data_IF_095060701865
#
_entry.id   IF_095060701865
#
_cell.length_a   1.000
_cell.length_b   1.000
_cell.length_c   1.000
_cell.angle_alpha   90.00
_cell.angle_beta   90.00
_cell.angle_gamma   90.00
#
_symmetry.space_group_name_H-M   'P 1'
#
loop_
_entity.id
_entity.type
_entity.pdbx_description
1 polymer ?
#
# COMPACT_ATOMS: atom_id res chain seq x y z
N UNK A 1 31.75 -19.29 -16.38
CA UNK A 1 31.13 -20.45 -15.30
C UNK A 1 32.14 -21.37 -14.72
N UNK A 2 32.37 -21.26 -13.27
CA UNK A 2 33.11 -21.87 -12.31
C UNK A 2 34.21 -22.50 -12.28
N UNK A 3 35.60 -22.87 -11.60
CA UNK A 3 35.14 -22.47 -10.07
C UNK A 3 36.12 -21.68 -9.38
N UNK A 4 35.70 -21.25 -8.27
CA UNK A 4 36.93 -20.66 -6.72
C UNK A 4 37.36 -21.82 -6.50
N UNK A 5 38.02 -22.45 -5.95
CA UNK A 5 38.84 -23.36 -5.22
C UNK A 5 39.02 -22.81 -3.54
N UNK A 6 38.55 -23.88 -3.26
CA UNK A 6 38.14 -23.71 -1.41
C UNK A 6 39.32 -24.32 -0.86
N UNK A 7 40.78 -23.74 -0.23
CA UNK A 7 41.37 -24.09 1.00
C UNK A 7 41.74 -23.65 1.80
N UNK A 8 40.90 -24.64 2.70
CA UNK A 8 41.63 -24.57 4.24
C UNK A 8 42.37 -25.55 3.86
N UNK A 9 43.12 -26.02 5.32
CA UNK A 9 43.46 -25.98 6.74
C UNK A 9 44.72 -25.55 6.97
N UNK A 10 45.67 -25.21 8.51
CA UNK A 10 45.86 -26.40 9.32
C UNK A 10 46.22 -25.26 10.42
N UNK A 11 45.90 -25.91 11.96
CA UNK A 11 46.16 -26.00 13.19
C UNK A 11 47.83 -26.42 12.86
N UNK A 12 48.27 -24.71 13.74
CA UNK A 12 49.92 -25.14 14.25
C UNK A 12 49.90 -25.06 16.06
N UNK A 13 50.72 -26.40 16.21
CA UNK A 13 50.48 -26.65 17.70
C UNK A 13 52.36 -26.16 17.81
N UNK A 14 52.33 -25.60 18.72
CA UNK A 14 53.68 -25.06 18.99
C UNK A 14 54.13 -25.14 20.72
N UNK A 15 54.74 -26.13 21.01
CA UNK A 15 55.39 -26.73 22.02
C UNK A 15 56.50 -25.41 22.29
N UNK A 16 56.63 -24.75 23.67
CA UNK A 16 57.12 -25.55 24.47
C UNK A 16 58.16 -25.67 25.20
N UNK A 17 59.02 -23.99 25.43
CA UNK A 17 60.37 -23.57 26.00
C UNK A 17 60.16 -23.43 27.62
N UNK A 18 60.71 -24.26 28.13
CA UNK A 18 61.08 -24.25 29.24
C UNK A 18 62.90 -23.17 29.67
N UNK A 19 62.74 -21.71 30.26
CA UNK A 19 63.83 -22.10 31.57
C UNK A 19 63.75 -20.44 31.90
N UNK A 20 63.55 -20.79 33.49
CA UNK A 20 65.03 -21.02 34.44
C UNK A 20 65.18 -19.80 35.16
N UNK A 21 64.99 -19.72 36.85
CA UNK A 21 65.46 -18.71 37.31
C UNK A 21 64.73 -18.48 38.57
N UNK A 22 65.46 -19.44 39.51
CA UNK A 22 65.70 -19.18 40.67
C UNK A 22 65.05 -18.13 41.84
N UNK A 23 64.88 -18.86 43.08
CA UNK A 23 64.20 -18.79 44.43
C UNK A 23 64.02 -17.23 44.98
N UNK A 24 62.67 -17.58 45.52
CA UNK A 24 62.26 -17.03 46.62
C UNK A 24 61.16 -17.75 46.82
N UNK A 25 60.99 -16.97 48.39
CA UNK A 25 60.41 -18.28 49.46
C UNK A 25 59.16 -18.06 49.21
N UNK A 26 58.27 -19.23 49.11
CA UNK A 26 56.68 -19.25 49.28
C UNK A 26 56.47 -19.17 50.04
N UNK A 27 55.92 -17.05 50.13
CA UNK A 27 54.79 -16.81 50.89
C UNK A 27 53.48 -17.17 50.19
N UNK A 28 52.39 -18.21 51.00
CA UNK A 28 51.58 -18.33 50.38
C UNK A 28 50.20 -16.69 50.94
N UNK A 29 50.20 -16.45 49.53
CA UNK A 29 49.43 -14.98 49.86
C UNK A 29 48.05 -15.15 50.72
N UNK A 30 47.47 -16.26 50.77
CA UNK A 30 46.14 -16.37 51.32
C UNK A 30 46.05 -16.43 53.14
N UNK A 31 47.21 -16.51 53.65
CA UNK A 31 47.10 -16.15 55.24
C UNK A 31 46.48 -14.53 55.76
N UNK A 32 46.56 -13.43 54.59
CA UNK A 32 46.19 -12.02 55.72
C UNK A 32 44.66 -11.74 54.89
N UNK A 33 43.73 -12.68 54.62
CA UNK A 33 42.64 -12.61 54.37
C UNK A 33 41.69 -12.67 55.08
N UNK A 34 42.05 -13.28 56.99
CA UNK A 34 41.41 -13.89 57.75
C UNK A 34 40.80 -12.88 59.01
N UNK A 35 41.23 -11.38 58.46
CA UNK A 35 40.85 -10.66 59.39
C UNK A 35 39.97 -9.31 58.86
N UNK A 36 39.57 -9.21 57.81
CA UNK A 36 38.95 -8.06 57.07
C UNK A 36 37.27 -8.72 57.79
N UNK A 37 36.86 -7.91 58.57
CA UNK A 37 35.43 -8.11 59.12
C UNK A 37 34.64 -7.60 57.55
N UNK A 38 34.10 -8.23 56.64
CA UNK A 38 33.72 -7.43 55.68
C UNK A 38 32.03 -7.28 56.14
N UNK A 39 31.48 -6.17 55.87
CA UNK A 39 30.37 -6.22 56.09
C UNK A 39 29.36 -7.21 55.42
N UNK A 40 28.42 -7.63 55.34
CA UNK A 40 27.17 -8.59 54.17
C UNK A 40 27.01 -7.21 53.19
N UNK A 41 27.68 -8.03 51.82
CA UNK A 41 26.86 -7.43 51.37
C UNK A 41 25.35 -6.85 51.50
N UNK A 42 25.00 -6.03 50.78
CA UNK A 42 23.69 -6.15 50.60
C UNK A 42 23.09 -7.04 49.41
N UNK A 43 22.60 -8.22 50.15
CA UNK A 43 22.22 -8.79 48.94
C UNK A 43 20.81 -7.97 47.54
N UNK A 44 21.22 -7.99 46.05
CA UNK A 44 20.78 -6.75 45.65
C UNK A 44 18.85 -6.89 46.45
N UNK A 45 18.64 -5.72 46.70
CA UNK A 45 17.45 -5.94 46.64
C UNK A 45 16.79 -5.86 45.56
N UNK A 46 15.60 -6.61 45.08
CA UNK A 46 15.36 -7.14 44.22
C UNK A 46 14.22 -5.54 44.04
N UNK A 47 14.62 -4.74 42.50
CA UNK A 47 14.71 -4.24 42.15
C UNK A 47 13.14 -4.30 41.63
N UNK A 48 11.77 -3.95 42.18
CA UNK A 48 10.88 -4.28 41.54
C UNK A 48 11.15 -3.63 39.75
N UNK A 49 10.42 -4.43 38.60
CA UNK A 49 10.89 -4.01 37.29
C UNK A 49 9.98 -2.53 37.88
N UNK A 50 10.69 -1.77 37.25
CA UNK A 50 9.98 -0.43 37.24
C UNK A 50 9.65 -0.12 36.14
N UNK A 51 8.59 -0.36 36.01
CA UNK A 51 7.53 -0.60 34.73
C UNK A 51 7.14 1.08 35.13
N UNK A 52 8.03 1.70 34.04
CA UNK A 52 7.53 3.01 33.39
C UNK A 52 6.67 2.46 32.57
N UNK A 53 5.30 2.39 32.80
CA UNK A 53 4.11 2.18 32.21
C UNK A 53 3.71 3.44 31.82
N UNK A 54 3.68 4.31 32.23
CA UNK A 54 3.51 6.21 32.01
C UNK A 54 3.93 6.51 31.12
N UNK A 55 5.06 6.42 30.31
CA UNK A 55 5.69 7.01 28.76
C UNK A 55 4.83 6.92 27.64
N UNK A 56 3.50 5.84 27.56
CA UNK A 56 2.31 5.86 26.44
C UNK A 56 1.28 6.23 26.78
N UNK A 57 0.65 7.53 25.97
CA UNK A 57 -0.12 8.34 26.47
C UNK A 57 -1.40 7.89 25.97
N UNK A 58 -2.58 7.78 27.22
CA UNK A 58 -3.95 7.63 26.71
C UNK A 58 -4.31 6.64 25.48
N UNK A 59 -4.46 5.20 25.98
CA UNK A 59 -4.66 4.34 25.65
C UNK A 59 -6.41 4.62 26.03
N UNK A 60 -6.62 4.92 24.83
CA UNK A 60 -8.56 4.81 24.72
C UNK A 60 -8.91 3.51 24.94
N UNK A 61 -9.90 3.89 26.08
CA UNK A 61 -10.52 2.38 26.06
C UNK A 61 -11.55 1.84 25.25
N UNK A 62 -11.54 0.29 24.95
CA UNK A 62 -11.89 -0.24 23.45
C UNK A 62 -13.21 -0.38 24.31
N UNK A 63 -13.93 0.63 23.57
CA UNK A 63 -15.49 1.18 23.59
C UNK A 63 -15.65 1.14 22.20
N UNK A 64 -16.88 0.98 21.40
CA UNK A 64 -17.40 1.12 19.71
C UNK A 64 -17.41 2.63 19.49
N UNK A 65 -17.03 3.55 20.21
CA UNK A 65 -16.42 5.02 19.76
C UNK A 65 -15.35 4.93 18.75
N UNK A 66 -14.60 3.75 18.52
CA UNK A 66 -13.43 3.75 17.46
C UNK A 66 -14.30 3.61 16.57
N UNK A 67 -14.82 2.69 16.36
CA UNK A 67 -15.70 2.50 14.69
C UNK A 67 -16.82 3.26 14.70
N UNK A 68 -17.50 4.22 15.82
CA UNK A 68 -18.30 5.05 15.57
C UNK A 68 -17.35 6.29 14.90
N UNK A 69 -16.35 6.88 15.42
CA UNK A 69 -15.30 7.99 14.79
C UNK A 69 -14.94 7.43 13.14
N UNK A 70 -14.32 6.19 13.18
CA UNK A 70 -14.15 5.97 11.27
C UNK A 70 -15.40 5.74 10.80
N UNK A 71 -16.53 5.47 11.08
CA UNK A 71 -18.02 5.57 10.24
C UNK A 71 -18.36 7.30 10.19
N UNK A 72 -18.17 8.07 11.04
CA UNK A 72 -18.14 9.49 10.89
C UNK A 72 -17.06 9.75 9.64
N UNK A 73 -15.73 9.53 9.73
CA UNK A 73 -14.80 10.03 8.59
C UNK A 73 -15.62 9.28 7.66
N UNK A 74 -15.55 7.80 7.28
CA UNK A 74 -16.28 7.25 6.40
C UNK A 74 -17.36 7.89 5.13
N UNK A 75 -18.12 8.75 6.29
CA UNK A 75 -19.52 8.84 5.78
C UNK A 75 -19.17 10.69 5.56
N UNK A 76 -18.05 11.07 5.79
CA UNK A 76 -17.53 12.43 5.17
C UNK A 76 -17.46 12.59 4.04
N UNK A 77 -16.20 11.20 4.08
CA UNK A 77 -15.26 11.53 2.55
C UNK A 77 -16.80 10.49 1.87
N UNK A 78 -17.26 10.17 1.71
CA UNK A 78 -18.63 9.47 0.59
C UNK A 78 -19.25 10.56 0.19
N UNK A 79 -19.61 11.54 1.22
CA UNK A 79 -20.23 12.91 1.07
C UNK A 79 -19.59 13.13 0.22
N UNK A 80 -17.95 13.66 0.57
CA UNK A 80 -17.21 14.46 -0.29
C UNK A 80 -17.19 13.74 -1.90
N UNK A 81 -17.11 12.52 -2.03
CA UNK A 81 -17.27 11.69 -3.62
C UNK A 81 -18.90 11.88 -3.76
N UNK A 82 -19.26 11.57 -3.06
CA UNK A 82 -21.14 12.10 -4.31
C UNK A 82 -20.81 13.13 -4.77
N UNK A 83 -20.58 14.31 -3.90
CA UNK A 83 -20.55 15.69 -4.40
C UNK A 83 -19.68 15.93 -5.86
N UNK A 84 -18.55 15.19 -5.46
CA UNK A 84 -17.99 15.24 -7.37
C UNK A 84 -18.37 14.18 -8.41
N UNK A 85 -19.23 13.28 -8.16
CA UNK A 85 -20.12 12.73 -8.59
C UNK A 85 -21.21 13.05 -9.24
N UNK A 86 -21.90 14.16 -8.19
CA UNK A 86 -23.06 15.07 -9.17
C UNK A 86 -22.62 16.00 -9.44
N UNK A 87 -21.60 16.66 -9.35
CA UNK A 87 -20.97 17.57 -10.00
C UNK A 87 -21.10 17.43 -11.62
N UNK A 88 -20.84 16.46 -11.86
CA UNK A 88 -21.34 15.89 -13.19
C UNK A 88 -19.29 16.56 -14.03
N UNK A 89 -19.57 17.13 -14.99
CA UNK A 89 -18.34 17.69 -15.92
C UNK A 89 -17.43 18.39 -14.87
N UNK A 90 -16.08 18.33 -14.15
CA UNK A 90 -15.40 18.73 -13.50
C UNK A 90 -13.93 19.52 -13.92
N UNK A 91 -13.94 19.54 -15.70
CA UNK A 91 -13.09 20.05 -16.36
C UNK A 91 -13.44 22.24 -16.16
N UNK A 92 -14.58 22.15 -16.21
CA UNK A 92 -14.75 23.97 -15.79
C UNK A 92 -14.79 24.12 -14.43
N UNK A 93 -14.58 22.92 -13.69
CA UNK A 93 -15.07 23.29 -11.79
C UNK A 93 -13.91 22.84 -11.70
N UNK A 94 -12.50 23.00 -12.00
CA UNK A 94 -11.37 22.46 -11.36
C UNK A 94 -10.76 23.00 -9.83
N UNK A 95 -11.32 24.20 -9.51
CA UNK A 95 -11.09 24.84 -7.70
C UNK A 95 -11.61 23.78 -7.22
N UNK A 96 -13.31 23.53 -7.40
CA UNK A 96 -14.20 22.82 -6.36
C UNK A 96 -13.39 21.45 -6.68
N UNK A 97 -13.38 21.06 -7.80
CA UNK A 97 -12.26 19.50 -8.00
C UNK A 97 -11.21 19.46 -7.24
N UNK A 98 -10.24 20.64 -7.06
CA UNK A 98 -9.04 20.40 -6.45
C UNK A 98 -9.33 20.58 -4.64
N UNK A 99 -10.35 21.82 -4.41
CA UNK A 99 -10.91 22.08 -3.15
C UNK A 99 -11.47 20.32 -2.18
N UNK A 100 -12.46 19.41 -3.04
CA UNK A 100 -12.66 18.46 -2.51
C UNK A 100 -11.30 17.27 -2.53
N UNK A 101 -10.75 17.04 -3.77
CA UNK A 101 -9.15 16.43 -3.51
C UNK A 101 -8.65 16.82 -2.24
N UNK A 102 -8.60 17.85 -1.86
CA UNK A 102 -7.62 18.61 -0.67
C UNK A 102 -8.34 18.03 0.50
N UNK A 103 -9.59 18.29 0.46
CA UNK A 103 -10.42 17.81 1.67
C UNK A 103 -11.00 16.23 2.13
N UNK A 104 -10.69 15.18 1.20
CA UNK A 104 -10.80 14.14 1.04
C UNK A 104 -9.03 13.57 1.13
N UNK A 105 -8.11 13.99 0.66
CA UNK A 105 -6.99 13.56 1.25
C UNK A 105 -6.46 14.26 2.65
N UNK A 106 -6.83 14.99 3.02
CA UNK A 106 -7.26 15.24 5.24
C UNK A 106 -7.83 14.39 5.65
N UNK A 107 -9.08 14.31 5.46
CA UNK A 107 -10.05 13.20 5.66
C UNK A 107 -9.41 11.50 5.60
N UNK A 108 -8.47 11.28 4.72
CA UNK A 108 -8.03 10.18 4.78
C UNK A 108 -6.83 10.00 5.90
N UNK A 109 -6.06 11.00 5.72
CA UNK A 109 -5.01 11.28 6.82
C UNK A 109 -5.56 11.13 8.09
N UNK A 110 -6.58 11.68 8.47
CA UNK A 110 -7.19 11.91 9.86
C UNK A 110 -7.71 10.50 10.26
N UNK A 111 -8.07 9.44 9.07
CA UNK A 111 -8.41 8.21 9.32
C UNK A 111 -7.12 7.29 9.44
N UNK A 112 -5.87 7.73 8.76
CA UNK A 112 -4.86 6.95 8.88
C UNK A 112 -4.45 6.80 10.40
N UNK A 113 -4.39 8.35 10.86
CA UNK A 113 -3.29 8.99 11.89
C UNK A 113 -4.84 8.32 12.93
N UNK A 114 -5.97 7.48 13.07
CA UNK A 114 -6.81 7.60 13.78
C UNK A 114 -6.95 5.94 13.93
N UNK A 115 -6.41 5.20 12.79
CA UNK A 115 -6.30 3.85 13.08
C UNK A 115 -5.07 3.29 13.55
N UNK A 116 -3.74 4.35 13.24
CA UNK A 116 -2.38 4.09 14.02
C UNK A 116 -2.60 4.45 15.70
N UNK A 117 -3.60 4.99 16.09
CA UNK A 117 -3.35 5.28 17.84
C UNK A 117 -4.95 3.83 18.30
N UNK A 118 -5.23 3.09 17.14
CA UNK A 118 -6.96 2.46 17.74
C UNK A 118 -6.15 0.76 17.63
N UNK A 119 -6.67 0.06 17.99
CA UNK A 119 -6.71 -1.06 17.86
C UNK A 119 -7.66 -1.45 16.94
N UNK A 120 -7.30 -2.47 16.03
CA UNK A 120 -8.25 -3.07 15.20
C UNK A 120 -9.55 -3.82 15.76
N UNK A 121 -10.63 -3.76 15.71
CA UNK A 121 -12.02 -4.08 15.93
C UNK A 121 -12.60 -4.89 14.65
N UNK A 122 -13.39 -5.96 15.04
CA UNK A 122 -14.23 -6.18 13.58
C UNK A 122 -15.30 -5.12 13.29
N UNK A 123 -16.08 -4.23 14.22
CA UNK A 123 -16.47 -3.27 13.56
C UNK A 123 -15.67 -2.47 12.47
N UNK A 124 -14.86 -1.92 13.18
CA UNK A 124 -13.56 -1.03 11.89
C UNK A 124 -12.95 -1.69 10.89
N UNK A 125 -12.99 -2.95 10.41
CA UNK A 125 -12.96 -3.42 9.29
C UNK A 125 -14.33 -3.69 8.97
N UNK A 126 -15.01 -3.68 9.42
CA UNK A 126 -16.43 -3.60 8.42
C UNK A 126 -16.93 -2.10 8.62
N UNK A 127 -16.81 -1.35 8.49
CA UNK A 127 -16.83 0.09 8.36
C UNK A 127 -15.85 0.61 7.58
N UNK A 128 -14.77 0.25 7.60
CA UNK A 128 -13.41 0.29 6.09
C UNK A 128 -13.85 -0.33 4.71
N UNK A 129 -14.10 -1.83 5.00
CA UNK A 129 -14.46 -2.44 3.74
C UNK A 129 -15.57 -1.83 3.08
N UNK A 130 -17.05 -1.82 4.52
CA UNK A 130 -18.57 -1.33 3.79
C UNK A 130 -18.34 0.07 3.10
N UNK A 131 -17.22 1.21 3.37
CA UNK A 131 -16.55 2.57 3.24
C UNK A 131 -16.30 2.09 1.47
N UNK A 132 -15.09 1.50 1.54
CA UNK A 132 -15.18 0.96 0.77
C UNK A 132 -15.53 0.80 -0.60
N UNK A 133 -16.44 -0.51 -0.38
CA UNK A 133 -17.34 -0.55 -1.45
C UNK A 133 -18.56 0.46 -1.81
N UNK A 134 -18.98 0.93 -0.98
CA UNK A 134 -19.59 2.33 -1.14
C UNK A 134 -19.16 3.41 -1.93
N UNK A 135 -17.70 3.40 -1.90
CA UNK A 135 -16.75 4.61 -2.82
C UNK A 135 -16.98 3.97 -3.78
N UNK A 136 -16.70 2.22 -4.17
CA UNK A 136 -16.58 2.01 -5.11
C UNK A 136 -17.84 1.70 -6.58
N UNK A 137 -19.07 1.83 -5.44
CA UNK A 137 -20.12 2.54 -6.34
C UNK A 137 -20.35 3.24 -6.61
N UNK A 138 -20.17 4.12 -5.87
CA UNK A 138 -20.14 6.07 -6.23
C UNK A 138 -19.60 6.62 -7.62
N UNK A 139 -18.03 5.76 -7.23
CA UNK A 139 -17.22 6.26 -8.21
C UNK A 139 -17.22 5.35 -9.68
N UNK A 140 -18.06 3.71 -9.39
CA UNK A 140 -18.12 3.51 -11.21
C UNK A 140 -19.76 3.66 -11.61
N UNK A 141 -20.80 4.93 -10.65
CA UNK A 141 -21.30 5.18 -11.78
C UNK A 141 -21.19 6.51 -11.58
N UNK A 142 -20.02 7.15 -11.27
CA UNK A 142 -19.91 8.57 -11.64
C UNK A 142 -19.90 9.02 -13.65
N UNK A 143 -19.57 9.75 -13.65
CA UNK A 143 -19.32 10.21 -15.03
C UNK A 143 -17.71 10.29 -15.39
N UNK A 144 -17.12 9.54 -16.60
CA UNK A 144 -15.74 10.25 -16.39
C UNK A 144 -15.93 11.48 -17.16
N UNK A 145 -15.17 12.39 -16.53
CA UNK A 145 -15.10 13.96 -16.79
C UNK A 145 -13.18 14.04 -17.11
N UNK A 146 -12.51 13.55 -16.18
CA UNK A 146 -11.09 14.05 -16.08
C UNK A 146 -10.22 13.49 -17.07
N UNK A 147 -10.77 12.85 -17.88
CA UNK A 147 -9.72 11.91 -19.09
C UNK A 147 -10.28 11.09 -19.53
N UNK A 148 -10.16 11.17 -21.29
CA UNK A 148 -10.87 10.63 -22.65
C UNK A 148 -10.80 9.37 -22.94
N UNK A 149 -9.51 8.98 -22.20
CA UNK A 149 -9.03 7.33 -22.74
C UNK A 149 -10.14 6.36 -22.30
N UNK A 150 -10.78 6.84 -21.96
CA UNK A 150 -11.91 5.56 -21.63
C UNK A 150 -13.13 5.10 -22.77
N UNK A 151 -12.92 6.22 -23.52
CA UNK A 151 -13.68 5.84 -25.03
C UNK A 151 -12.41 5.34 -26.20
N UNK A 152 -11.51 5.39 -25.64
CA UNK A 152 -10.18 4.38 -26.40
C UNK A 152 -10.02 3.05 -26.11
N UNK A 153 -10.46 3.11 -24.88
CA UNK A 153 -10.37 1.41 -24.28
C UNK A 153 -11.43 0.89 -24.80
N UNK A 154 -12.68 1.77 -25.38
CA UNK A 154 -13.69 1.10 -25.34
C UNK A 154 -13.48 0.41 -27.04
N UNK A 155 -13.12 1.96 -27.54
CA UNK A 155 -12.91 1.58 -29.46
C UNK A 155 -12.01 0.09 -29.62
N UNK A 156 -10.90 0.54 -28.20
CA UNK A 156 -9.68 -0.35 -29.21
C UNK A 156 -9.70 -2.26 -28.81
N UNK A 157 -10.83 -2.14 -27.62
CA UNK A 157 -11.52 -3.45 -27.31
C UNK A 157 -12.56 -3.82 -28.74
N UNK A 158 -13.33 -3.19 -28.74
CA UNK A 158 -14.39 -3.07 -29.94
C UNK A 158 -14.21 -3.87 -31.16
N UNK A 159 -12.62 -3.34 -31.65
CA UNK A 159 -11.57 -3.41 -32.73
C UNK A 159 -11.20 -4.89 -32.79
N UNK A 160 -10.59 -5.23 -31.54
CA UNK A 160 -10.06 -6.77 -31.11
C UNK A 160 -11.50 -7.64 -31.58
N UNK A 161 -12.55 -7.47 -30.97
CA UNK A 161 -13.39 -8.77 -31.19
C UNK A 161 -14.04 -8.35 -32.18
N UNK A 162 -14.14 -7.56 -33.17
CA UNK A 162 -14.10 -7.92 -34.57
C UNK A 162 -12.95 -8.29 -35.34
N UNK A 163 -11.91 -8.95 -34.99
CA UNK A 163 -11.09 -9.40 -35.43
C UNK A 163 -9.65 -8.22 -35.96
N UNK A 164 -9.62 -7.36 -35.82
CA UNK A 164 -8.89 -6.08 -36.20
C UNK A 164 -7.43 -5.67 -35.37
N UNK A 165 -6.82 -5.67 -35.41
CA UNK A 165 -5.30 -5.29 -34.60
C UNK A 165 -5.49 -3.93 -33.93
N UNK A 166 -5.45 -3.08 -33.15
CA UNK A 166 -5.25 -2.08 -32.86
C UNK A 166 -3.66 -1.50 -32.45
N UNK A 167 -2.99 -2.64 -32.32
CA UNK A 167 -1.20 -2.05 -32.82
C UNK A 167 -0.94 -1.50 -34.44
N UNK A 168 -1.94 -2.02 -35.16
CA UNK A 168 -1.63 -1.66 -36.77
C UNK A 168 -2.91 -0.77 -37.45
N UNK A 169 -3.67 -0.56 -36.92
CA UNK A 169 -5.36 0.21 -36.95
C UNK A 169 -5.22 1.25 -35.97
N UNK A 170 -5.14 2.33 -35.98
CA UNK A 170 -5.33 3.95 -35.34
C UNK A 170 -7.25 3.76 -35.56
N UNK A 171 -7.49 4.35 -34.51
CA UNK A 171 -9.08 4.17 -34.51
C UNK A 171 -9.95 5.03 -35.44
N UNK A 172 -9.42 6.12 -36.29
CA UNK A 172 -9.54 6.80 -37.30
C UNK A 172 -9.31 6.00 -38.76
N UNK A 173 -8.61 4.89 -38.65
CA UNK A 173 -8.23 4.17 -39.94
C UNK A 173 -9.47 4.05 -40.83
N UNK A 174 -9.39 4.05 -42.19
CA UNK A 174 -10.69 3.68 -42.91
C UNK A 174 -11.23 2.83 -43.07
N UNK A 175 -10.02 1.23 -42.76
CA UNK A 175 -10.62 0.25 -42.47
C UNK A 175 -11.52 -0.49 -41.89
N UNK A 176 -11.39 0.68 -40.41
CA UNK A 176 -12.09 0.23 -39.54
C UNK A 176 -13.44 1.17 -39.41
N UNK A 177 -14.08 1.82 -40.39
CA UNK A 177 -14.66 2.77 -40.46
C UNK A 177 -16.71 2.07 -40.29
N UNK A 178 -16.43 0.77 -40.39
CA UNK A 178 -17.61 -0.07 -40.59
C UNK A 178 -18.31 -0.23 -38.87
N UNK A 179 -17.02 -0.09 -37.90
CA UNK A 179 -16.95 -0.69 -36.71
C UNK A 179 -16.92 0.79 -36.12
N UNK A 180 -17.37 2.25 -36.56
CA UNK A 180 -17.26 3.63 -35.16
C UNK A 180 -18.58 3.47 -34.58
N UNK A 181 -18.54 3.37 -33.42
CA UNK A 181 -19.58 3.44 -32.17
C UNK A 181 -19.93 5.32 -32.24
N UNK A 182 -21.05 5.31 -31.85
CA UNK A 182 -21.82 7.09 -31.57
C UNK A 182 -20.56 7.83 -30.72
N UNK A 183 -19.93 7.17 -29.66
CA UNK A 183 -19.03 7.80 -29.11
C UNK A 183 -17.57 7.96 -29.30
N UNK A 184 -17.59 7.68 -31.22
CA UNK A 184 -16.51 8.20 -31.98
C UNK A 184 -15.39 9.39 -31.42
N UNK A 185 -15.98 10.56 -31.45
CA UNK A 185 -15.77 12.23 -31.65
C UNK A 185 -15.04 12.12 -29.58
N UNK A 186 -15.34 11.59 -29.10
CA UNK A 186 -14.69 11.28 -27.51
C UNK A 186 -13.05 11.03 -27.85
N UNK A 187 -12.46 10.10 -28.68
CA UNK A 187 -11.68 9.02 -28.58
C UNK A 187 -10.37 10.05 -28.48
N UNK A 188 -9.56 10.02 -27.75
CA UNK A 188 -8.36 10.92 -27.61
C UNK A 188 -7.06 10.21 -28.33
N UNK A 189 -6.78 11.19 -29.19
CA UNK A 189 -5.67 10.52 -30.03
C UNK A 189 -6.25 9.89 -30.93
N UNK A 190 -7.16 9.74 -31.62
CA UNK A 190 -7.56 8.62 -33.16
C UNK A 190 -6.77 8.42 -33.97
N UNK A 191 -5.38 9.66 -34.35
CA UNK A 191 -4.97 8.90 -35.59
C UNK A 191 -3.74 8.22 -35.30
N UNK A 192 -3.32 7.91 -33.96
CA UNK A 192 -2.57 6.66 -33.46
C UNK A 192 -2.66 5.70 -32.83
N UNK A 193 -2.12 4.40 -33.46
CA UNK A 193 -2.52 3.23 -32.76
C UNK A 193 -2.22 2.85 -31.62
N UNK A 194 -2.81 1.97 -30.91
CA UNK A 194 -2.78 2.03 -29.17
C UNK A 194 -1.36 1.59 -28.64
N UNK A 195 -1.16 2.34 -27.93
CA UNK A 195 0.50 2.45 -27.20
C UNK A 195 -0.16 1.26 -25.59
N UNK A 196 -1.14 0.61 -25.53
CA UNK A 196 -1.59 -0.13 -24.46
C UNK A 196 -0.43 -1.66 -24.29
N UNK A 197 -0.38 -1.68 -22.66
CA UNK A 197 0.51 -2.75 -23.39
C UNK A 197 -0.76 -4.44 -23.77
N UNK A 198 0.19 -5.42 -24.19
CA UNK A 198 -0.76 -6.36 -24.31
C UNK A 198 -1.96 -6.77 -23.17
N UNK A 199 -1.30 -7.57 -22.17
CA UNK A 199 -2.84 -7.54 -20.89
C UNK A 199 -4.10 -6.20 -20.29
N UNK A 200 -2.98 -5.38 -20.90
CA UNK A 200 -4.27 -3.81 -21.08
C UNK A 200 -5.64 -4.15 -22.22
N UNK A 201 -5.03 -4.44 -22.87
CA UNK A 201 -5.49 -4.57 -24.72
C UNK A 201 -6.45 -6.47 -24.64
N UNK A 202 -6.08 -6.96 -23.30
CA UNK A 202 -6.99 -7.85 -23.15
C UNK A 202 -8.15 -7.93 -22.38
N UNK A 203 -8.09 -7.03 -21.10
CA UNK A 203 -8.84 -5.91 -20.63
C UNK A 203 -10.04 -5.55 -21.05
N UNK A 204 -9.05 -4.51 -22.15
CA UNK A 204 -10.44 -4.01 -23.23
C UNK A 204 -11.42 -4.77 -24.04
N UNK A 205 -10.69 -6.04 -24.36
CA UNK A 205 -11.54 -6.74 -25.44
C UNK A 205 -12.36 -7.52 -24.46
N UNK A 206 -12.15 -8.12 -23.25
CA UNK A 206 -12.97 -8.89 -22.40
C UNK A 206 -14.05 -7.77 -21.89
N UNK A 207 -13.97 -6.88 -21.58
CA UNK A 207 -14.99 -5.32 -21.81
C UNK A 207 -15.75 -5.38 -22.91
N UNK A 208 -15.03 -5.07 -23.92
CA UNK A 208 -16.06 -4.98 -25.25
C UNK A 208 -16.54 -6.31 -26.11
N UNK A 209 -16.28 -7.46 -25.76
CA UNK A 209 -16.83 -8.38 -25.45
C UNK A 209 -18.49 -8.66 -25.06
N UNK A 210 -18.69 -8.47 -23.80
CA UNK A 210 -19.79 -8.27 -23.04
C UNK A 210 -20.33 -6.64 -23.57
N UNK A 211 -19.91 -6.01 -23.78
CA UNK A 211 -20.94 -4.72 -24.16
C UNK A 211 -19.67 -3.61 -25.01
N UNK A 212 -19.27 -3.25 -25.62
CA UNK A 212 -18.78 -1.90 -25.86
C UNK A 212 -19.06 -0.67 -25.53
N UNK A 213 -18.83 -0.70 -23.95
CA UNK A 213 -19.31 0.45 -23.22
C UNK A 213 -18.35 0.83 -22.28
N UNK A 214 -18.70 2.42 -21.70
CA UNK A 214 -17.31 2.65 -20.69
C UNK A 214 -17.88 2.06 -19.52
N UNK A 215 -19.17 1.54 -19.07
CA UNK A 215 -19.98 0.63 -17.83
C UNK A 215 -18.75 -0.15 -17.95
N UNK A 216 -18.89 -0.80 -19.29
CA UNK A 216 -18.00 -2.38 -19.25
C UNK A 216 -16.66 -1.97 -19.02
N UNK A 217 -15.71 -1.45 -19.39
CA UNK A 217 -14.31 -1.29 -18.87
C UNK A 217 -13.96 -0.78 -17.58
N UNK A 218 -15.33 -0.12 -16.78
CA UNK A 218 -15.12 0.81 -15.21
C UNK A 218 -15.24 -0.59 -14.66
N UNK A 219 -15.97 -1.64 -15.34
CA UNK A 219 -16.57 -2.74 -14.34
C UNK A 219 -15.45 -3.66 -14.31
N UNK A 220 -14.57 -3.96 -15.60
CA UNK A 220 -13.15 -4.67 -15.52
C UNK A 220 -12.53 -3.78 -14.18
N UNK A 221 -11.99 -3.08 -14.71
CA UNK A 221 -10.91 -2.20 -13.87
C UNK A 221 -11.35 -1.95 -12.50
N UNK A 222 -12.03 -1.97 -12.16
CA UNK A 222 -12.83 -2.26 -10.62
C UNK A 222 -12.99 -3.22 -10.35
N UNK A 223 -12.98 -4.45 -11.29
CA UNK A 223 -12.48 -5.86 -10.69
C UNK A 223 -10.71 -6.17 -10.43
N UNK A 224 -10.42 -5.80 -11.37
CA UNK A 224 -8.44 -6.26 -11.58
C UNK A 224 -7.75 -5.17 -10.36
N UNK A 225 -8.32 -3.72 -10.07
CA UNK A 225 -7.46 -3.19 -9.26
C UNK A 225 -7.89 -3.98 -7.57
N UNK A 226 -7.02 -4.64 -7.03
CA UNK A 226 -7.37 -5.10 -5.95
C UNK A 226 -5.57 -4.78 -4.95
#
# INVERSE_FOLDING_TARGET
MKPIDREQPQDGEVKGDEDGGDDLPRQDPLQEVHGLDIPPIPLARKIPPQEDETLFPLQVSPGGSGARALGVLAVLSLAGYAALAIAGDLRPRLAFFLGCWILLSLLYIASLLFVQRSRPTRSAVGVVLGGALCFRLTMLLAPPTLSEDIHRYVRDGWVQVNGHNPYLNAPDDPALASLRLPDHSLINNPSIPTLYPPLAEALFAAAAFVRPSVFAVKCMLALFES
#
